data_IF_350924068184
#
_entry.id   IF_350924068184
#
_cell.length_a   1.000
_cell.length_b   1.000
_cell.length_c   1.000
_cell.angle_alpha   90.00
_cell.angle_beta   90.00
_cell.angle_gamma   90.00
#
_symmetry.space_group_name_H-M   'P 1'
#
loop_
_entity.id
_entity.type
_entity.pdbx_description
1 polymer ?
#
# COMPACT_ATOMS: atom_id res chain seq x y z
N UNK A 1 13.11 21.45 10.65
CA UNK A 1 11.84 21.65 10.70
C UNK A 1 11.50 21.32 9.12
N UNK A 2 11.43 21.72 8.20
CA UNK A 2 11.71 21.76 7.00
C UNK A 2 12.14 19.89 6.32
N UNK A 3 13.43 19.81 6.74
CA UNK A 3 13.92 18.20 6.67
C UNK A 3 12.96 17.70 7.31
N UNK A 4 12.52 17.66 8.84
CA UNK A 4 11.47 16.53 8.92
C UNK A 4 10.31 16.37 8.31
N UNK A 5 9.66 17.41 7.60
CA UNK A 5 8.52 17.36 6.81
C UNK A 5 8.54 16.56 5.81
N UNK A 6 9.79 16.80 5.35
CA UNK A 6 10.17 16.14 3.60
C UNK A 6 10.51 14.72 4.40
N UNK A 7 10.98 14.25 5.11
CA UNK A 7 11.45 13.04 5.39
C UNK A 7 10.34 12.15 5.75
N UNK A 8 8.97 12.57 6.86
CA UNK A 8 8.05 12.30 6.72
C UNK A 8 7.62 12.00 5.23
N UNK A 9 7.47 12.88 4.74
CA UNK A 9 6.66 13.13 3.45
C UNK A 9 6.93 11.59 2.59
N UNK A 10 8.48 11.63 2.57
CA UNK A 10 9.18 10.24 2.10
C UNK A 10 8.43 8.92 2.60
N UNK A 11 8.68 8.95 4.00
CA UNK A 11 8.10 7.61 4.74
C UNK A 11 6.75 7.31 4.32
N UNK A 12 5.80 8.60 4.24
CA UNK A 12 4.26 8.43 4.17
C UNK A 12 4.24 7.85 2.32
N UNK A 13 4.75 8.54 1.38
CA UNK A 13 4.74 8.27 0.15
C UNK A 13 5.01 6.56 -0.59
N UNK A 14 6.25 6.08 0.30
CA UNK A 14 6.58 5.04 -0.13
C UNK A 14 6.10 3.97 0.89
N UNK A 15 5.32 4.28 2.21
CA UNK A 15 4.50 3.18 2.54
C UNK A 15 3.17 3.37 2.09
N UNK A 16 2.54 4.22 1.19
CA UNK A 16 1.66 4.34 0.36
C UNK A 16 2.46 3.15 -0.88
N UNK A 17 3.27 3.53 -1.56
CA UNK A 17 3.70 2.67 -2.46
C UNK A 17 3.93 0.79 -2.10
N UNK A 18 4.31 0.87 -1.02
CA UNK A 18 4.13 -0.53 -0.25
C UNK A 18 3.13 -1.14 -0.02
N UNK A 19 1.97 -0.16 -0.36
CA UNK A 19 0.08 -1.26 -0.59
C UNK A 19 0.10 -1.31 -1.66
N UNK A 20 0.66 -1.04 -2.74
CA UNK A 20 0.60 -1.53 -3.97
C UNK A 20 1.53 -2.58 -4.14
N UNK A 21 2.67 -2.53 -4.19
CA UNK A 21 3.65 -3.83 -3.99
C UNK A 21 4.56 -3.64 -2.78
N UNK A 22 4.75 -4.66 -2.09
CA UNK A 22 5.84 -5.13 -0.71
C UNK A 22 6.91 -4.75 -1.06
N UNK A 23 7.48 -5.26 -2.33
CA UNK A 23 9.04 -5.80 -2.32
C UNK A 23 9.32 -4.58 -3.31
N UNK A 24 8.91 -4.05 -4.33
CA UNK A 24 9.13 -3.14 -5.12
C UNK A 24 10.02 -1.93 -4.68
N UNK A 25 9.12 -1.26 -3.55
CA UNK A 25 9.48 0.09 -3.21
C UNK A 25 10.16 -0.07 -2.21
N UNK A 26 10.36 -1.37 -1.22
CA UNK A 26 12.01 -1.49 -0.57
C UNK A 26 13.21 -2.02 -1.23
N UNK A 27 12.87 -2.32 -2.33
CA UNK A 27 13.94 -2.61 -2.67
C UNK A 27 14.41 -1.01 -3.64
N UNK A 28 13.48 -0.52 -3.93
CA UNK A 28 14.12 1.21 -4.66
C UNK A 28 14.21 1.44 -3.39
N UNK A 29 14.02 1.75 -2.27
CA UNK A 29 14.61 2.17 -0.92
C UNK A 29 16.10 1.64 -0.76
N UNK A 30 16.13 0.60 -0.66
CA UNK A 30 17.84 -0.24 -0.69
C UNK A 30 18.75 0.68 -1.57
N UNK A 31 18.50 0.36 -3.26
CA UNK A 31 18.93 0.92 -3.81
C UNK A 31 19.38 2.54 -3.81
N UNK A 32 18.61 3.16 -3.58
CA UNK A 32 18.68 4.54 -3.23
C UNK A 32 19.36 5.30 -2.57
N UNK A 33 19.24 4.25 -1.31
CA UNK A 33 19.97 4.38 -0.17
C UNK A 33 21.21 3.91 -0.05
N UNK A 34 21.50 3.37 -0.50
CA UNK A 34 22.93 2.80 -1.00
C UNK A 34 23.81 3.55 -2.41
N UNK A 35 22.56 4.46 -2.99
CA UNK A 35 23.60 5.68 -3.68
C UNK A 35 23.26 6.70 -3.63
N UNK A 36 23.58 7.16 -2.03
CA UNK A 36 23.64 8.31 -1.06
C UNK A 36 22.35 9.02 -1.65
N UNK A 37 20.97 8.77 -2.22
CA UNK A 37 19.77 9.14 -2.64
C UNK A 37 19.31 9.98 -1.46
N UNK A 38 19.14 8.67 -0.44
CA UNK A 38 18.57 8.68 0.85
C UNK A 38 19.00 8.55 1.90
N UNK A 39 18.61 9.52 2.93
CA UNK A 39 19.12 9.60 4.48
C UNK A 39 18.21 8.60 5.19
N UNK A 40 18.56 7.67 5.50
CA UNK A 40 17.99 6.53 6.39
C UNK A 40 17.89 6.80 7.97
N UNK A 41 17.22 6.68 8.81
CA UNK A 41 17.40 6.72 10.25
C UNK A 41 18.40 6.01 10.81
N UNK A 42 18.78 6.11 11.97
CA UNK A 42 19.61 5.04 12.99
C UNK A 42 19.05 4.10 12.98
N UNK A 43 19.53 2.91 12.84
CA UNK A 43 19.18 1.40 13.00
C UNK A 43 18.49 1.06 11.47
N UNK A 44 17.98 1.60 10.75
CA UNK A 44 17.41 1.59 9.63
C UNK A 44 18.46 1.57 8.15
N UNK A 45 19.62 1.57 8.28
CA UNK A 45 20.76 1.92 7.71
C UNK A 45 21.10 0.29 6.74
N UNK A 46 20.79 -0.54 7.47
CA UNK A 46 21.06 -1.68 6.49
C UNK A 46 19.88 -2.32 5.34
N UNK A 47 19.05 -1.01 5.43
CA UNK A 47 17.85 -1.39 4.41
C UNK A 47 19.21 -1.48 2.90
N UNK A 48 20.14 -0.35 2.84
CA UNK A 48 21.27 -0.10 2.14
C UNK A 48 22.32 -1.16 1.43
N UNK A 49 22.31 -1.94 2.62
CA UNK A 49 23.38 -3.08 2.10
C UNK A 49 22.91 -4.15 1.47
N UNK A 50 24.46 -4.75 0.55
CA UNK A 50 24.23 -5.36 -0.48
C UNK A 50 23.61 -6.29 -0.04
N UNK A 51 22.46 -7.52 0.77
CA UNK A 51 22.49 -8.38 1.24
C UNK A 51 21.18 -7.72 1.52
N UNK A 52 20.45 -6.95 1.99
CA UNK A 52 19.17 -6.31 1.61
C UNK A 52 18.77 -5.83 0.68
N UNK A 53 19.57 -5.68 0.03
CA UNK A 53 19.18 -5.03 -1.80
C UNK A 53 19.12 -6.50 -2.07
N UNK A 54 19.79 -7.61 -2.41
CA UNK A 54 19.71 -8.71 -3.27
C UNK A 54 18.35 -9.29 -2.54
N UNK A 55 17.86 -9.19 -1.32
CA UNK A 55 16.78 -10.14 -0.06
C UNK A 55 15.87 -9.34 -1.04
N UNK A 56 15.10 -8.04 -1.14
CA UNK A 56 14.30 -7.56 -1.68
C UNK A 56 14.42 -7.27 -2.86
N UNK A 57 15.59 -7.89 -3.60
CA UNK A 57 15.41 -7.80 -5.29
C UNK A 57 14.39 -9.44 -5.40
N UNK A 58 15.28 -10.53 -5.02
CA UNK A 58 14.59 -11.52 -5.01
C UNK A 58 13.26 -11.58 -4.54
N UNK A 59 13.05 -11.23 -3.70
CA UNK A 59 11.52 -10.83 -3.19
C UNK A 59 10.57 -10.31 -4.60
N UNK A 60 11.42 -9.22 -4.97
CA UNK A 60 10.56 -8.88 -6.00
C UNK A 60 10.52 -9.39 -7.17
N UNK A 61 11.52 -10.14 -7.28
CA UNK A 61 11.42 -11.08 -8.46
C UNK A 61 10.39 -11.81 -8.37
N UNK A 62 10.32 -12.91 -7.14
CA UNK A 62 9.20 -13.64 -6.49
C UNK A 62 7.54 -13.15 -6.76
N UNK A 63 7.85 -11.86 -6.15
CA UNK A 63 6.64 -10.86 -6.31
C UNK A 63 6.05 -10.86 -7.85
N UNK A 64 6.94 -10.77 -8.54
CA UNK A 64 6.50 -10.60 -10.50
C UNK A 64 6.50 -11.69 -10.70
N UNK A 65 7.24 -13.19 -10.60
CA UNK A 65 7.18 -14.46 -10.86
C UNK A 65 5.97 -15.09 -10.43
N UNK A 66 5.13 -14.69 -9.17
CA UNK A 66 4.13 -15.54 -8.59
C UNK A 66 2.83 -15.84 -9.32
N UNK A 67 2.94 -15.06 -10.59
CA UNK A 67 1.98 -15.79 -11.86
C UNK A 67 2.05 -16.71 -12.39
N UNK A 68 2.86 -16.96 -12.34
CA UNK A 68 3.96 -18.46 -13.22
C UNK A 68 3.21 -19.77 -12.19
N UNK A 69 3.43 -19.40 -10.72
CA UNK A 69 3.73 -20.56 -10.02
C UNK A 69 2.89 -20.28 -9.05
N UNK A 70 1.15 -21.43 -9.18
CA UNK A 70 0.10 -21.07 -8.78
C UNK A 70 -0.04 -21.06 -6.97
N UNK A 71 0.98 -22.10 -6.95
CA UNK A 71 0.96 -22.09 -5.13
C UNK A 71 2.03 -21.14 -4.43
N UNK A 72 2.85 -20.60 -5.35
CA UNK A 72 3.51 -19.34 -4.91
C UNK A 72 2.78 -17.96 -4.89
N UNK A 73 1.60 -17.93 -5.86
CA UNK A 73 0.98 -16.64 -6.31
C UNK A 73 0.12 -16.83 -4.64
N UNK A 74 -0.30 -18.17 -4.20
CA UNK A 74 -1.77 -17.93 -3.38
C UNK A 74 -0.87 -17.89 -1.69
N UNK A 75 0.53 -18.04 -1.70
CA UNK A 75 1.01 -17.91 -0.34
C UNK A 75 1.00 -16.91 -0.53
N UNK A 76 1.99 -16.16 -1.44
CA UNK A 76 2.84 -14.53 -1.65
C UNK A 76 0.87 -13.63 -1.42
N UNK A 77 -0.05 -13.52 -1.95
CA UNK A 77 -1.45 -13.20 -1.96
C UNK A 77 -1.76 -13.04 -0.51
N UNK A 78 -1.99 -14.13 -0.07
CA UNK A 78 -2.36 -14.45 1.68
C UNK A 78 -1.57 -13.48 2.42
N UNK A 79 0.20 -13.78 2.82
CA UNK A 79 0.93 -12.89 3.03
C UNK A 79 1.11 -11.23 2.69
N UNK A 80 0.82 -11.06 1.87
CA UNK A 80 1.02 -9.74 0.86
C UNK A 80 0.41 -8.45 1.82
N UNK A 81 -1.28 -8.84 2.25
CA UNK A 81 -1.67 -7.65 3.34
C UNK A 81 -0.60 -7.79 4.81
N UNK A 82 -0.48 -8.41 5.43
CA UNK A 82 -0.14 -8.54 6.62
C UNK A 82 1.57 -7.90 6.58
N UNK A 83 2.19 -8.31 5.31
CA UNK A 83 3.51 -7.74 4.65
C UNK A 83 3.59 -6.53 4.15
N UNK A 84 2.58 -5.88 3.61
CA UNK A 84 2.61 -4.61 3.37
C UNK A 84 1.95 -3.33 4.32
N UNK A 85 1.40 -3.90 5.03
CA UNK A 85 1.54 -3.13 6.49
C UNK A 85 2.73 -3.08 7.22
N UNK A 86 3.47 -4.50 7.75
CA UNK A 86 4.87 -4.33 8.02
C UNK A 86 5.45 -3.33 7.73
N UNK A 87 5.93 -3.05 6.26
CA UNK A 87 6.91 -3.03 5.23
C UNK A 87 6.39 -1.42 5.53
N UNK A 88 5.08 -0.83 5.06
CA UNK A 88 4.56 0.28 5.48
C UNK A 88 4.96 0.91 6.73
N UNK A 89 5.03 0.14 8.12
CA UNK A 89 5.37 0.55 8.97
C UNK A 89 6.90 0.57 9.62
N UNK A 90 7.64 0.11 8.60
CA UNK A 90 9.39 -0.16 8.92
C UNK A 90 9.87 0.91 7.65
N UNK A 91 9.44 0.91 6.73
CA UNK A 91 9.63 2.43 5.51
C UNK A 91 9.39 3.48 6.61
N UNK A 92 7.97 3.64 6.86
CA UNK A 92 7.60 4.64 7.31
C UNK A 92 8.84 5.59 8.85
N UNK A 93 9.22 4.26 9.33
CA UNK A 93 10.21 4.44 10.69
C UNK A 93 11.06 4.99 9.97
N UNK A 94 11.70 4.34 9.10
CA UNK A 94 13.21 4.31 7.97
C UNK A 94 13.37 6.28 8.17
N UNK A 95 12.16 6.56 7.69
CA UNK A 95 12.42 8.06 7.47
C UNK A 95 12.02 9.06 8.80
N UNK A 96 11.86 8.76 9.56
CA UNK A 96 11.74 9.57 11.12
C UNK A 96 13.20 9.79 11.63
N UNK A 97 13.26 10.81 11.58
CA UNK A 97 14.66 11.07 12.34
C UNK A 97 14.28 11.58 13.56
N UNK A 98 15.20 11.60 14.81
CA UNK A 98 14.86 12.59 15.99
C UNK A 98 13.53 12.78 16.67
N UNK A 99 12.83 11.84 16.88
CA UNK A 99 11.85 11.86 17.90
C UNK A 99 11.73 10.63 18.84
N UNK A 100 11.30 10.91 19.82
CA UNK A 100 10.88 10.26 20.37
C UNK A 100 10.35 9.11 20.38
N UNK A 101 10.54 7.76 20.83
CA UNK A 101 10.95 6.40 20.02
C UNK A 101 9.05 6.04 19.85
N UNK A 102 8.21 6.55 21.14
CA UNK A 102 7.05 6.72 21.40
C UNK A 102 6.14 7.22 20.33
N UNK A 103 6.53 7.98 19.78
CA UNK A 103 6.26 9.25 18.74
C UNK A 103 6.50 8.36 17.14
N UNK A 104 7.87 7.81 17.31
CA UNK A 104 8.32 7.78 16.13
C UNK A 104 7.53 6.32 15.48
N UNK A 105 7.05 5.61 16.41
CA UNK A 105 6.30 4.62 16.45
C UNK A 105 5.11 4.31 16.03
N UNK A 106 4.14 5.11 16.77
CA UNK A 106 3.02 6.02 16.99
C UNK A 106 3.18 5.95 15.18
N UNK A 107 3.20 7.21 14.79
CA UNK A 107 3.37 7.69 13.34
C UNK A 107 3.50 6.69 12.69
N UNK A 108 4.28 6.05 12.77
CA UNK A 108 5.17 4.75 11.30
C UNK A 108 3.89 3.79 11.36
N UNK A 109 3.21 3.46 12.78
CA UNK A 109 1.69 2.54 12.61
C UNK A 109 0.71 3.12 12.18
N UNK A 110 0.28 4.57 12.48
CA UNK A 110 -1.08 4.86 11.91
C UNK A 110 -0.38 5.39 10.42
N UNK A 111 0.85 6.65 10.07
CA UNK A 111 0.37 6.68 8.91
C UNK A 111 1.12 5.83 8.00
N UNK A 112 2.13 5.23 8.65
CA UNK A 112 2.81 4.02 7.14
C UNK A 112 1.87 3.08 7.14
N UNK A 113 1.74 1.82 8.21
CA UNK A 113 1.07 1.12 8.18
C UNK A 113 -0.33 1.48 7.54
N UNK A 114 -1.59 2.56 8.48
CA UNK A 114 -2.50 2.91 7.95
C UNK A 114 -2.99 2.83 6.11
N UNK A 115 -2.03 3.84 6.18
CA UNK A 115 -1.93 3.88 4.17
C UNK A 115 -2.11 2.44 3.49
N UNK A 116 -0.41 1.81 3.97
CA UNK A 116 0.09 0.20 3.02
C UNK A 116 -1.24 -0.16 3.28
N UNK A 117 -1.76 -0.53 4.32
CA UNK A 117 -3.39 -1.37 4.34
C UNK A 117 -4.17 -1.23 3.79
N UNK A 118 -4.50 0.60 3.97
CA UNK A 118 -6.23 0.76 3.18
C UNK A 118 -5.62 0.69 1.41
N UNK A 119 -4.22 1.22 0.77
CA UNK A 119 -4.21 0.78 0.23
C UNK A 119 -4.18 -0.55 -0.68
N UNK A 120 -3.72 -1.45 0.38
CA UNK A 120 -3.46 -3.20 -0.26
C UNK A 120 -5.11 -3.81 -0.19
N UNK A 121 -5.74 -3.35 1.05
CA UNK A 121 -7.34 -3.79 1.30
C UNK A 121 -7.78 -3.03 -0.48
N UNK A 122 -7.75 -1.53 -0.41
CA UNK A 122 -8.82 -1.09 -1.92
C UNK A 122 -8.48 -1.98 -2.84
N UNK A 123 -6.90 -2.42 -3.67
CA UNK A 123 -6.76 -3.31 -4.89
C UNK A 123 -6.94 -4.90 -4.48
N UNK A 124 -7.16 -5.23 -3.43
CA UNK A 124 -7.58 -6.52 -3.13
C UNK A 124 -8.90 -6.33 -3.28
N UNK A 125 -9.93 -5.79 -2.57
CA UNK A 125 -11.86 -5.09 -3.47
C UNK A 125 -11.58 -5.19 -5.21
N UNK A 126 -10.60 -4.42 -5.81
CA UNK A 126 -10.81 -4.39 -7.25
C UNK A 126 -10.63 -5.71 -7.68
N UNK A 127 -9.68 -6.64 -7.29
CA UNK A 127 -8.90 -7.94 -7.79
C UNK A 127 -10.21 -8.79 -7.47
N UNK A 128 -10.93 -8.43 -6.70
CA UNK A 128 -12.18 -9.59 -6.27
C UNK A 128 -13.49 -8.96 -7.41
N UNK A 129 -13.44 -7.35 -7.47
CA UNK A 129 -14.22 -7.58 -8.58
C UNK A 129 -14.47 -7.61 -10.03
N UNK A 130 -12.44 -7.58 -10.12
CA UNK A 130 -12.44 -8.06 -11.73
C UNK A 130 -12.78 -9.37 -11.56
N UNK A 131 -12.14 -10.46 -10.98
CA UNK A 131 -12.68 -11.97 -11.03
C UNK A 131 -14.23 -12.38 -11.31
N UNK A 132 -14.61 -11.39 -10.29
CA UNK A 132 -16.25 -11.75 -10.68
C UNK A 132 -16.82 -11.02 -11.91
N UNK A 133 -16.19 -10.40 -12.29
CA UNK A 133 -16.59 -9.32 -13.76
C UNK A 133 -15.84 -10.07 -14.68
N UNK A 134 -14.64 -10.63 -15.01
CA UNK A 134 -14.16 -10.90 -15.94
C UNK A 134 -13.64 -12.56 -15.84
N UNK A 135 -14.05 -13.15 -14.96
CA UNK A 135 -13.46 -14.42 -14.47
C UNK A 135 -11.84 -14.49 -14.61
N UNK A 136 -11.20 -13.04 -14.11
CA UNK A 136 -10.18 -13.48 -13.77
C UNK A 136 -9.36 -12.74 -14.91
N UNK A 137 -9.60 -13.15 -16.55
CA UNK A 137 -8.94 -12.03 -17.32
C UNK A 137 -8.13 -10.98 -16.98
N UNK A 138 -8.93 -10.16 -16.09
CA UNK A 138 -8.53 -8.99 -16.07
C UNK A 138 -7.47 -8.91 -14.88
N UNK A 139 -6.99 -9.92 -13.97
CA UNK A 139 -6.44 -9.75 -13.14
C UNK A 139 -4.76 -9.37 -13.66
N UNK A 140 -4.22 -10.04 -14.42
CA UNK A 140 -2.82 -9.36 -14.83
C UNK A 140 -2.83 -8.11 -15.23
N UNK A 141 -3.44 -7.45 -15.85
CA UNK A 141 -3.62 -6.22 -16.00
C UNK A 141 -3.85 -5.16 -14.37
N UNK A 142 -4.94 -5.82 -13.93
CA UNK A 142 -4.08 -4.92 -12.45
C UNK A 142 -2.79 -5.03 -11.72
N UNK A 143 -2.84 -6.33 -11.82
CA UNK A 143 -1.36 -6.61 -11.65
C UNK A 143 -0.24 -5.62 -12.03
N UNK A 144 -0.01 -5.66 -13.39
CA UNK A 144 0.26 -4.86 -13.89
C UNK A 144 0.39 -3.36 -13.92
N UNK A 145 -0.56 -2.26 -13.36
CA UNK A 145 -0.73 -1.60 -13.11
C UNK A 145 -0.14 -1.10 -11.34
N UNK A 146 -0.16 -2.33 -10.82
CA UNK A 146 0.09 -2.30 -9.34
C UNK A 146 1.76 -2.49 -9.47
N UNK A 147 2.25 -2.82 -10.14
CA UNK A 147 3.91 -2.66 -10.39
C UNK A 147 4.49 -1.33 -10.77
N UNK A 148 3.47 -0.87 -12.18
CA UNK A 148 4.22 0.37 -12.19
C UNK A 148 3.78 1.36 -11.65
N UNK A 149 2.57 1.89 -10.60
CA UNK A 149 2.27 2.59 -9.39
C UNK A 149 2.88 2.77 -8.22
N UNK A 150 3.05 1.41 -7.89
CA UNK A 150 4.67 1.13 -7.08
C UNK A 150 5.64 1.65 -7.50
N UNK A 151 6.51 1.44 -8.65
CA UNK A 151 7.52 1.96 -9.00
C UNK A 151 7.55 3.79 -8.96
N UNK A 152 6.71 4.16 -9.74
CA UNK A 152 6.12 5.46 -9.96
C UNK A 152 5.46 6.45 -8.61
N UNK A 153 5.10 5.89 -7.70
CA UNK A 153 5.18 6.54 -6.02
C UNK A 153 6.11 6.65 -5.21
N UNK A 154 7.25 5.13 -5.58
CA UNK A 154 8.30 5.40 -4.82
C UNK A 154 9.62 6.43 -5.55
N UNK A 155 9.39 6.35 -7.30
CA UNK A 155 10.01 7.39 -7.85
C UNK A 155 9.75 8.97 -7.10
N UNK A 156 8.44 8.94 -6.98
CA UNK A 156 8.00 10.09 -6.62
C UNK A 156 8.04 10.55 -5.17
N UNK A 157 8.24 9.73 -4.32
CA UNK A 157 8.40 10.10 -3.20
C UNK A 157 9.83 9.98 -2.79
N UNK A 158 10.95 9.93 -3.88
CA UNK A 158 12.34 10.39 -3.12
C UNK A 158 12.96 11.70 -4.03
N UNK A 159 11.95 11.84 -5.51
CA UNK A 159 12.28 12.95 -6.18
C UNK A 159 11.27 14.17 -5.70
N UNK A 160 9.97 13.91 -5.61
CA UNK A 160 9.33 14.88 -5.33
C UNK A 160 8.32 14.23 -3.74
N UNK A 161 8.71 15.09 -2.68
CA UNK A 161 8.34 13.64 -1.16
C UNK A 161 6.95 14.78 -1.14
N UNK A 162 6.96 15.66 -0.87
CA UNK A 162 6.12 16.29 -0.47
C UNK A 162 4.38 16.01 -1.61
N UNK A 163 4.53 16.27 -2.76
CA UNK A 163 3.23 15.55 -3.81
C UNK A 163 3.44 14.22 -3.86
N UNK A 164 4.38 13.35 -3.48
CA UNK A 164 3.88 11.98 -3.26
C UNK A 164 3.30 11.51 -1.78
N UNK A 165 3.51 12.10 -0.91
CA UNK A 165 2.94 12.52 0.64
C UNK A 165 1.17 13.20 0.33
N UNK A 166 0.79 13.91 -0.71
CA UNK A 166 -0.30 14.47 -0.64
C UNK A 166 -0.85 13.33 -1.98
N UNK A 167 -0.39 13.06 -2.74
CA UNK A 167 -1.36 11.58 -3.53
C UNK A 167 -1.21 10.37 -2.72
N UNK A 168 -0.54 9.87 -1.81
CA UNK A 168 -0.97 8.84 -0.92
C UNK A 168 -1.61 9.40 -0.24
N UNK A 169 -1.81 10.68 0.39
CA UNK A 169 -2.98 11.18 1.34
C UNK A 169 -4.08 10.79 0.33
N UNK A 170 -4.30 11.54 -1.04
CA UNK A 170 -5.75 11.57 -1.61
C UNK A 170 -6.47 10.19 -2.10
N UNK A 171 -5.34 9.24 -1.92
CA UNK A 171 -5.24 7.70 -2.54
C UNK A 171 -5.96 6.66 -1.24
N UNK A 172 -5.67 6.92 -0.36
CA UNK A 172 -6.09 6.73 1.30
C UNK A 172 -7.63 7.18 1.62
N UNK A 173 -7.51 8.64 0.90
CA UNK A 173 -9.41 9.19 1.00
C UNK A 173 -10.23 9.07 -0.05
N UNK A 174 -9.65 8.17 -0.96
CA UNK A 174 -10.31 7.61 -1.87
C UNK A 174 -11.14 6.31 -1.97
N UNK A 175 -10.02 5.61 -0.89
CA UNK A 175 -10.46 3.86 -0.75
C UNK A 175 -11.23 3.99 0.38
N UNK A 176 -10.84 4.63 1.52
CA UNK A 176 -11.65 5.17 2.41
C UNK A 176 -13.02 5.61 2.24
N UNK A 177 -13.41 6.63 1.58
CA UNK A 177 -14.82 6.78 0.76
C UNK A 177 -15.64 6.00 0.08
N UNK A 178 -14.57 5.01 -1.02
CA UNK A 178 -15.15 3.96 -1.45
C UNK A 178 -15.47 3.12 -0.37
N UNK A 179 -15.25 2.40 0.32
CA UNK A 179 -15.50 1.48 1.00
C UNK A 179 -16.69 1.94 2.00
N UNK A 180 -16.35 2.83 2.72
CA UNK A 180 -17.75 3.41 3.44
C UNK A 180 -18.31 3.66 2.64
N UNK A 181 -19.15 4.21 1.27
CA UNK A 181 -20.04 3.99 0.65
C UNK A 181 -20.59 2.52 0.28
N UNK A 182 -19.29 1.83 0.23
CA UNK A 182 -20.12 0.25 0.23
C UNK A 182 -20.75 -0.08 1.27
N UNK A 183 -20.11 -0.10 2.19
CA UNK A 183 -20.98 -0.11 3.37
C UNK A 183 -21.77 0.28 4.10
N UNK A 184 -22.40 1.79 3.68
CA UNK A 184 -23.54 2.40 4.03
C UNK A 184 -24.30 2.01 2.85
N UNK A 185 -24.24 1.73 1.69
CA UNK A 185 -25.15 1.42 0.43
C UNK A 185 -25.67 -0.29 0.67
N UNK A 186 -25.59 -1.00 1.53
CA UNK A 186 -25.63 -2.57 2.18
C UNK A 186 -26.91 -2.55 2.93
N UNK A 187 -26.53 -1.35 4.16
CA UNK A 187 -27.38 -0.81 5.14
C UNK A 187 -28.26 -0.28 4.71
N UNK A 188 -28.59 -0.11 3.65
CA UNK A 188 -30.42 -0.03 3.37
C UNK A 188 -31.29 -1.16 3.44
N UNK A 189 -32.27 -1.22 4.38
CA UNK A 189 -33.20 -2.30 4.03
C UNK A 189 -34.06 -1.78 2.87
N UNK A 190 -34.41 -2.91 2.31
CA UNK A 190 -35.69 -2.12 0.74
C UNK A 190 -37.00 -2.28 1.49
N UNK A 191 -37.63 -1.26 2.17
CA UNK A 191 -39.28 -1.09 2.57
C UNK A 191 -39.56 -0.49 1.73
N UNK A 192 -40.33 -1.90 1.16
CA UNK A 192 -41.14 -2.04 -0.06
C UNK A 192 -42.28 -2.69 1.12
N UNK A 193 -43.02 -1.82 1.80
CA UNK A 193 -44.23 -2.08 2.33
C UNK A 193 -45.26 -1.90 0.59
N UNK A 194 -45.31 -3.04 0.11
CA UNK A 194 -46.53 -2.76 -0.81
C UNK A 194 -48.26 -2.60 -0.08
N UNK A 195 -48.55 -1.88 -0.95
CA UNK A 195 -50.63 -1.08 -0.43
C UNK A 195 -51.14 -2.02 -0.44
N UNK A 196 -51.71 -2.66 1.08
CA UNK A 196 -52.32 -3.55 0.84
C UNK A 196 -53.92 -3.47 0.19
N UNK A 197 -54.00 -3.77 -1.09
CA UNK A 197 -55.43 -3.81 -1.65
C UNK A 197 -56.05 -4.88 -1.04
N UNK A 198 -57.23 -4.27 -0.22
CA UNK A 198 -58.25 -5.57 0.23
C UNK A 198 -59.64 -4.68 -0.05
N UNK A 199 -59.63 -4.71 -1.40
CA UNK A 199 -61.48 -4.67 -1.32
C UNK A 199 -62.55 -5.97 -0.90
N UNK A 200 -63.41 -5.58 -0.60
CA UNK A 200 -64.87 -6.83 -0.27
C UNK A 200 -65.04 -6.55 1.18
N UNK A 201 -65.86 -6.04 1.66
CA UNK A 201 -67.05 -6.23 2.14
C UNK A 201 -68.37 -4.99 1.59
#
# INVERSE_FOLDING_TARGET
MLDTIVAISIGIGLAAACGFRVFVPTLIIGIAARADLLTLADGFQWMGSWLAIATFGTATVLEVGAYYLPWLDNLLDTASTPLAIVAGVIVSAAFIQDMHPVLKWSLAVIAGGGAAGTIKAGLAGLRVGSTLTTGGAANPIVSTFEWVIAIAMSVLAIFLPIIAAVVAIALVAFFVRFAYAFVVRRSKPDSKESPVTSGEA
#
